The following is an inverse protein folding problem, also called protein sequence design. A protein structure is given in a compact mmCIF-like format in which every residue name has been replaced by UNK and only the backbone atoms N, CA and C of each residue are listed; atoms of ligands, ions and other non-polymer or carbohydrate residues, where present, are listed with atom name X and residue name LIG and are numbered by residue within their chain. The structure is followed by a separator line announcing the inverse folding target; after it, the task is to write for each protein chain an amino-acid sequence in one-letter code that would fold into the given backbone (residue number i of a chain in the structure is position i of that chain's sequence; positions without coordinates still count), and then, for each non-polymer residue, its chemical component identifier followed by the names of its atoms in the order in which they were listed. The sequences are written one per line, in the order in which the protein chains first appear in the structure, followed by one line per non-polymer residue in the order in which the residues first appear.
data_IF_646241187967
#
_entry.id   IF_646241187967
#
_cell.length_a   1.000
_cell.length_b   1.000
_cell.length_c   1.000
_cell.angle_alpha   90.00
_cell.angle_beta   90.00
_cell.angle_gamma   90.00
#
_symmetry.space_group_name_H-M   'P 1'
#
loop_
_entity.id
_entity.type
_entity.pdbx_description
1 polymer ?
#
# COMPACT_ATOMS: atom_id res chain seq x y z
N UNK A 1 -57.12 55.19 49.62
CA UNK A 1 -56.01 54.96 48.37
C UNK A 1 -54.92 53.48 48.10
N UNK A 2 -54.86 53.03 47.32
CA UNK A 2 -54.62 52.27 46.18
C UNK A 2 -54.57 50.52 47.15
N UNK A 3 -55.15 49.45 46.60
CA UNK A 3 -54.64 48.75 45.10
C UNK A 3 -53.72 47.48 46.19
N UNK A 4 -54.13 46.47 46.07
CA UNK A 4 -54.70 45.30 44.83
C UNK A 4 -52.69 45.25 44.18
N UNK A 5 -52.52 43.62 44.34
CA UNK A 5 -52.95 42.43 43.44
C UNK A 5 -52.27 41.30 43.88
N UNK A 6 -52.76 40.07 43.68
CA UNK A 6 -52.43 38.70 43.22
C UNK A 6 -51.00 38.39 43.46
N UNK A 7 -50.36 37.51 43.82
CA UNK A 7 -48.64 37.13 42.88
C UNK A 7 -49.25 35.44 43.39
N UNK A 8 -48.49 34.96 41.85
CA UNK A 8 -49.23 33.84 41.23
C UNK A 8 -47.91 33.03 42.32
N UNK A 9 -47.76 31.48 42.24
CA UNK A 9 -47.25 30.26 41.65
C UNK A 9 -46.33 30.09 40.92
N UNK A 10 -44.58 30.19 40.88
CA UNK A 10 -43.68 29.97 39.82
C UNK A 10 -43.30 28.62 40.28
N UNK A 11 -43.31 27.64 39.72
CA UNK A 11 -42.71 26.40 40.26
C UNK A 11 -41.32 26.88 38.59
N UNK A 12 -39.68 26.95 39.53
CA UNK A 12 -39.06 26.64 38.53
C UNK A 12 -38.24 25.31 38.55
N UNK A 13 -38.81 24.85 37.25
CA UNK A 13 -38.05 23.45 36.68
C UNK A 13 -37.10 23.68 36.26
N UNK A 14 -35.76 23.65 36.67
CA UNK A 14 -34.70 23.58 36.10
C UNK A 14 -34.23 22.28 35.75
N UNK A 15 -34.93 22.49 33.96
CA UNK A 15 -34.66 21.68 33.08
C UNK A 15 -32.51 21.83 33.34
N UNK A 16 -31.63 20.81 34.12
CA UNK A 16 -30.16 20.67 33.27
C UNK A 16 -30.48 20.43 31.69
N UNK A 17 -29.87 21.14 31.01
CA UNK A 17 -29.25 20.77 29.52
C UNK A 17 -27.90 20.35 29.87
N UNK A 18 -28.46 18.76 29.80
CA UNK A 18 -26.91 18.13 29.44
C UNK A 18 -27.12 18.25 27.85
N UNK A 19 -25.64 19.53 27.59
CA UNK A 19 -24.84 20.01 26.42
C UNK A 19 -24.25 18.34 26.39
N UNK A 20 -24.86 17.94 24.85
CA UNK A 20 -24.08 17.08 24.65
C UNK A 20 -22.74 16.85 24.18
N UNK A 21 -21.76 16.28 24.94
CA UNK A 21 -20.51 16.22 24.58
C UNK A 21 -20.24 16.37 22.89
N UNK A 22 -19.52 17.14 22.92
CA UNK A 22 -18.49 17.47 21.64
C UNK A 22 -17.65 16.57 21.16
N UNK A 23 -17.71 15.57 20.85
CA UNK A 23 -16.99 14.85 20.35
C UNK A 23 -16.40 15.55 19.32
N UNK A 24 -14.97 15.81 19.53
CA UNK A 24 -14.58 16.74 18.18
C UNK A 24 -13.69 15.15 17.58
N UNK A 25 -14.64 15.17 16.24
CA UNK A 25 -14.00 13.99 15.78
C UNK A 25 -12.51 14.78 15.44
N UNK A 26 -11.65 13.75 15.77
CA UNK A 26 -10.18 14.54 15.43
C UNK A 26 -10.09 14.28 13.90
N UNK A 27 -10.08 15.38 13.45
CA UNK A 27 -10.18 15.62 11.90
C UNK A 27 -8.92 14.52 11.43
N UNK A 28 -9.35 13.96 10.48
CA UNK A 28 -7.93 12.96 9.62
C UNK A 28 -8.27 12.59 8.21
N UNK A 29 -7.07 12.74 7.65
CA UNK A 29 -6.90 12.44 6.49
C UNK A 29 -7.92 11.61 5.54
N UNK A 30 -8.72 12.15 4.33
CA UNK A 30 -9.28 10.68 3.65
C UNK A 30 -8.42 10.55 2.21
N UNK A 31 -8.03 9.45 1.77
CA UNK A 31 -7.69 8.48 1.33
C UNK A 31 -8.70 7.89 0.48
N UNK A 32 -8.04 8.04 -1.19
CA UNK A 32 -9.04 7.67 -2.10
C UNK A 32 -8.63 6.48 -2.95
N UNK A 33 -8.90 5.47 -2.88
CA UNK A 33 -8.41 4.05 -3.20
C UNK A 33 -8.87 3.31 -4.44
N UNK A 34 -8.69 3.39 -5.76
CA UNK A 34 -9.27 2.60 -6.76
C UNK A 34 -9.41 0.99 -6.80
N UNK A 35 -10.42 0.31 -6.51
CA UNK A 35 -10.52 -0.52 -6.77
C UNK A 35 -10.80 -1.77 -7.88
N UNK A 36 -11.47 -0.65 -9.00
CA UNK A 36 -11.82 -1.59 -10.12
C UNK A 36 -11.48 -0.11 -10.72
N UNK A 37 -10.69 -0.58 -12.26
CA UNK A 37 -11.01 0.22 -13.32
C UNK A 37 -11.21 -0.21 -14.44
N UNK A 38 -11.87 0.57 -15.55
CA UNK A 38 -12.50 0.17 -16.67
C UNK A 38 -13.38 -0.87 -16.67
N UNK A 39 -14.21 -1.08 -15.92
CA UNK A 39 -14.89 -2.14 -16.18
C UNK A 39 -16.54 -1.81 -16.30
N UNK A 40 -17.08 -2.55 -17.18
CA UNK A 40 -18.49 -2.62 -17.58
C UNK A 40 -19.78 -2.42 -16.53
N UNK A 41 -19.50 -3.12 -15.41
CA UNK A 41 -20.35 -3.70 -14.48
C UNK A 41 -19.95 -3.91 -13.02
N UNK A 42 -20.06 -3.64 -12.15
CA UNK A 42 -20.35 -3.74 -10.92
C UNK A 42 -21.09 -4.00 -9.78
N UNK A 43 -21.13 -4.59 -8.57
CA UNK A 43 -21.97 -5.00 -7.78
C UNK A 43 -21.99 -4.59 -5.84
N UNK A 44 -23.00 -3.71 -5.78
CA UNK A 44 -23.03 -2.95 -4.46
C UNK A 44 -23.69 -3.43 -3.84
N UNK A 45 -23.55 -3.79 -2.46
CA UNK A 45 -24.84 -4.47 -1.21
C UNK A 45 -24.30 -3.51 0.24
N UNK A 46 -25.73 -3.36 0.68
CA UNK A 46 -25.51 -2.80 2.37
C UNK A 46 -25.75 -4.45 2.80
N UNK A 47 -25.01 -5.45 3.60
CA UNK A 47 -25.49 -6.49 4.66
C UNK A 47 -26.44 -6.42 5.58
N UNK A 48 -26.10 -4.96 6.05
CA UNK A 48 -26.41 -4.46 7.59
C UNK A 48 -27.13 -3.30 7.45
N UNK A 49 -27.22 -2.77 5.94
CA UNK A 49 -27.59 -1.54 6.23
C UNK A 49 -28.14 -1.01 4.72
N UNK A 50 -29.38 0.09 4.42
CA UNK A 50 -29.59 0.69 3.48
C UNK A 50 -28.45 1.08 2.58
N UNK A 51 -28.26 0.79 1.42
CA UNK A 51 -27.60 1.85 0.28
C UNK A 51 -28.10 3.08 -0.24
N UNK A 52 -27.47 3.86 -0.52
CA UNK A 52 -27.94 5.39 -1.05
C UNK A 52 -27.16 6.08 -1.56
N UNK A 53 -28.01 5.85 -3.19
CA UNK A 53 -26.82 6.69 -4.33
C UNK A 53 -27.40 7.80 -4.63
N UNK A 54 -26.61 8.73 -4.72
CA UNK A 54 -26.61 9.90 -5.43
C UNK A 54 -25.88 10.65 -6.51
N UNK A 55 -26.30 11.57 -7.11
CA UNK A 55 -25.55 12.02 -8.60
C UNK A 55 -24.47 13.22 -8.17
N UNK A 56 -24.67 13.71 -6.84
CA UNK A 56 -24.01 14.84 -6.60
C UNK A 56 -23.60 14.88 -5.20
N UNK A 57 -22.34 15.22 -4.44
CA UNK A 57 -22.22 15.14 -2.87
C UNK A 57 -22.83 15.20 -2.51
N UNK A 58 -23.13 17.38 -2.59
CA UNK A 58 -24.15 18.08 -2.03
C UNK A 58 -25.28 17.73 -1.81
N UNK A 59 -26.20 16.57 -2.70
CA UNK A 59 -27.09 16.26 -2.50
C UNK A 59 -27.91 15.76 -0.95
N UNK A 60 -29.14 16.01 -0.69
CA UNK A 60 -29.92 15.88 0.58
C UNK A 60 -30.49 14.89 0.40
N UNK A 61 -31.11 14.50 -1.27
CA UNK A 61 -32.21 13.27 -0.99
C UNK A 61 -31.43 12.58 -2.21
N UNK A 62 -31.10 10.53 -1.49
CA UNK A 62 -30.81 9.62 -2.37
C UNK A 62 -31.65 9.54 -3.79
N UNK A 63 -31.09 9.33 -5.08
CA UNK A 63 -31.79 8.93 -6.22
C UNK A 63 -32.53 7.61 -6.84
N UNK A 64 -31.55 6.77 -5.37
CA UNK A 64 -32.25 5.84 -5.26
C UNK A 64 -31.98 4.92 -4.18
N UNK A 65 -32.77 4.43 -3.17
CA UNK A 65 -32.04 3.44 -2.02
C UNK A 65 -32.43 2.48 -1.98
N UNK A 66 -31.47 0.88 -1.66
CA UNK A 66 -31.51 -0.18 -1.88
C UNK A 66 -31.83 -0.88 -0.75
N UNK A 67 -32.16 -1.46 0.04
CA UNK A 67 -32.85 -2.64 1.38
C UNK A 67 -31.67 -3.15 1.11
N UNK A 68 -31.56 -3.29 2.82
CA UNK A 68 -30.76 -3.72 2.80
C UNK A 68 -30.59 -5.58 2.91
N UNK A 69 -29.40 -6.31 2.18
CA UNK A 69 -28.96 -7.43 1.61
C UNK A 69 -29.78 -7.78 0.10
N UNK A 70 -30.22 -6.89 -0.14
CA UNK A 70 -30.31 -6.39 -1.86
C UNK A 70 -28.98 -5.94 -2.19
N UNK A 71 -28.87 -6.00 -3.70
CA UNK A 71 -27.89 -6.19 -4.51
C UNK A 71 -28.02 -4.54 -5.23
N UNK A 72 -27.92 -3.85 -5.54
CA UNK A 72 -27.39 -2.98 -6.62
C UNK A 72 -26.78 -2.98 -7.71
N UNK A 73 -27.14 -3.31 -9.12
CA UNK A 73 -25.97 -3.73 -10.03
C UNK A 73 -26.04 -2.57 -11.08
N UNK A 74 -24.54 -2.05 -10.83
CA UNK A 74 -24.21 -1.11 -11.99
C UNK A 74 -23.50 -1.68 -13.25
N UNK A 75 -24.21 -0.73 -14.82
CA UNK A 75 -23.94 -1.06 -15.74
C UNK A 75 -23.25 0.20 -15.83
N UNK A 76 -22.20 -0.12 -17.14
CA UNK A 76 -21.84 1.60 -17.54
C UNK A 76 -21.78 0.87 -19.36
N UNK A 77 -22.67 1.06 -19.64
CA UNK A 77 -23.57 1.15 -20.96
C UNK A 77 -23.32 2.41 -22.07
N UNK A 78 -23.13 2.69 -22.97
CA UNK A 78 -23.20 3.84 -23.79
C UNK A 78 -22.22 5.24 -23.15
N UNK A 79 -21.73 5.11 -22.35
CA UNK A 79 -21.44 6.41 -21.96
C UNK A 79 -22.12 7.11 -20.45
N UNK A 80 -23.31 5.87 -20.07
CA UNK A 80 -24.31 5.76 -19.23
C UNK A 80 -24.54 4.72 -18.23
N UNK A 81 -24.99 5.59 -16.92
CA UNK A 81 -24.72 4.36 -16.21
C UNK A 81 -26.34 4.03 -16.05
N UNK A 82 -26.23 2.60 -15.91
CA UNK A 82 -27.86 1.73 -15.25
C UNK A 82 -27.44 1.02 -13.96
N UNK A 83 -28.68 1.61 -13.09
CA UNK A 83 -28.93 0.93 -11.96
C UNK A 83 -30.15 0.21 -11.75
N UNK A 84 -30.00 -1.02 -11.97
CA UNK A 84 -31.24 -1.88 -11.50
C UNK A 84 -32.43 -2.28 -13.36
N UNK A 85 -30.95 -1.83 -13.94
CA UNK A 85 -32.17 -2.16 -15.48
C UNK A 85 -32.50 -0.15 -15.36
N UNK A 86 -32.29 0.82 -14.81
CA UNK A 86 -32.73 1.92 -15.39
C UNK A 86 -31.29 2.64 -15.25
N UNK A 87 -31.93 3.23 -16.21
CA UNK A 87 -30.83 4.38 -17.00
C UNK A 87 -30.73 5.88 -16.57
N UNK A 88 -29.59 6.08 -15.72
CA UNK A 88 -29.29 7.65 -15.15
C UNK A 88 -28.08 8.17 -15.95
N UNK A 89 -28.28 9.87 -16.11
CA UNK A 89 -27.13 10.61 -16.74
C UNK A 89 -26.82 11.50 -15.68
N UNK A 90 -25.63 10.78 -15.34
CA UNK A 90 -25.05 11.56 -14.48
C UNK A 90 -23.09 11.66 -14.55
N UNK A 91 -22.42 12.33 -14.45
CA UNK A 91 -21.33 12.59 -14.75
C UNK A 91 -20.46 11.17 -13.49
N UNK A 92 -20.64 11.18 -12.55
CA UNK A 92 -20.53 10.22 -11.26
C UNK A 92 -21.79 9.68 -10.07
N UNK A 93 -21.62 8.66 -9.93
CA UNK A 93 -22.14 8.13 -8.54
C UNK A 93 -21.50 8.06 -7.20
N UNK A 94 -22.47 8.85 -6.33
CA UNK A 94 -21.94 7.99 -4.66
C UNK A 94 -22.64 7.10 -4.66
N UNK A 95 -22.10 6.52 -3.64
CA UNK A 95 -22.61 5.12 -2.88
C UNK A 95 -22.18 5.22 -1.71
N UNK A 96 -23.51 5.39 -0.40
CA UNK A 96 -23.24 5.47 0.73
C UNK A 96 -23.82 4.16 1.35
N UNK A 97 -23.59 3.38 2.47
CA UNK A 97 -23.85 3.22 3.42
C UNK A 97 -24.47 3.21 4.48
N UNK A 98 -25.49 3.35 5.46
CA UNK A 98 -26.65 4.04 6.61
C UNK A 98 -25.14 3.70 7.84
N UNK A 99 -25.00 4.91 8.52
CA UNK A 99 -24.05 5.26 9.50
C UNK A 99 -22.81 4.32 10.09
N UNK A 100 -21.69 4.15 9.78
CA UNK A 100 -20.80 3.70 10.17
C UNK A 100 -20.43 1.73 9.81
N UNK A 101 -21.55 1.80 8.45
CA UNK A 101 -21.73 0.24 8.11
C UNK A 101 -20.67 0.10 7.20
N UNK A 102 -20.17 -0.73 6.34
CA UNK A 102 -19.57 -1.30 5.68
C UNK A 102 -20.49 -1.35 3.86
N UNK A 103 -19.87 -1.13 2.86
CA UNK A 103 -20.27 -1.11 1.47
C UNK A 103 -19.71 -2.65 0.83
N UNK A 104 -20.28 -3.31 0.48
CA UNK A 104 -19.85 -4.55 -0.02
C UNK A 104 -19.46 -4.05 -1.99
N UNK A 105 -18.39 -4.44 -1.92
CA UNK A 105 -17.95 -4.23 -3.51
C UNK A 105 -17.63 -5.48 -4.10
N UNK A 106 -18.38 -5.96 -5.02
CA UNK A 106 -18.44 -7.31 -5.90
C UNK A 106 -17.79 -8.54 -4.58
N UNK A 107 -19.19 -8.42 -3.32
CA UNK A 107 -18.71 -8.97 -2.12
C UNK A 107 -17.59 -8.86 -1.20
N UNK A 108 -17.06 -8.07 -1.60
CA UNK A 108 -15.98 -7.91 -0.59
C UNK A 108 -16.07 -6.36 0.11
N UNK A 109 -16.18 -6.68 1.86
CA UNK A 109 -16.56 -5.42 2.78
C UNK A 109 -15.55 -4.14 2.54
N UNK A 110 -16.00 -3.02 2.54
CA UNK A 110 -15.12 -1.85 2.82
C UNK A 110 -16.04 -0.90 3.61
N UNK A 111 -14.88 -0.19 4.39
CA UNK A 111 -15.40 1.00 5.18
C UNK A 111 -15.32 2.48 4.20
N UNK A 112 -15.92 3.39 4.66
CA UNK A 112 -16.50 5.17 4.04
C UNK A 112 -17.57 4.40 2.86
N UNK A 113 -17.20 5.18 2.00
CA UNK A 113 -18.14 5.47 0.79
C UNK A 113 -17.28 5.16 -0.42
N UNK A 114 -18.49 5.18 -1.68
CA UNK A 114 -17.70 4.50 -2.55
C UNK A 114 -17.84 5.80 -3.83
N UNK A 115 -17.78 5.92 -5.05
CA UNK A 115 -17.48 7.08 -6.17
C UNK A 115 -17.18 6.40 -7.28
N UNK A 116 -18.54 6.22 -8.56
CA UNK A 116 -18.07 5.80 -9.56
C UNK A 116 -17.70 6.94 -10.64
N UNK A 117 -16.59 6.55 -10.89
CA UNK A 117 -15.92 7.97 -12.21
C UNK A 117 -16.51 7.33 -13.55
N UNK A 118 -17.15 7.83 -14.67
CA UNK A 118 -16.88 7.62 -16.14
C UNK A 118 -15.69 8.02 -16.52
N UNK A 119 -15.16 7.11 -17.37
CA UNK A 119 -13.70 6.47 -18.04
C UNK A 119 -13.88 5.93 -19.15
N UNK A 120 -12.56 5.51 -19.28
CA UNK A 120 -12.39 5.01 -20.28
C UNK A 120 -12.73 3.39 -19.98
N UNK A 121 -14.95 2.98 -19.66
CA UNK A 121 -14.97 2.27 -18.64
C UNK A 121 -15.52 3.06 -17.23
N UNK A 122 -15.92 2.37 -16.28
CA UNK A 122 -16.23 2.59 -15.20
C UNK A 122 -15.07 2.53 -13.88
N UNK A 123 -14.86 3.49 -13.60
CA UNK A 123 -13.70 3.37 -12.23
C UNK A 123 -14.63 3.24 -11.06
N UNK A 124 -13.83 2.48 -9.87
CA UNK A 124 -14.53 2.20 -8.70
C UNK A 124 -13.69 2.91 -7.49
N UNK A 125 -13.85 3.59 -6.92
CA UNK A 125 -13.45 4.10 -6.24
C UNK A 125 -13.61 4.30 -4.48
N UNK A 126 -13.15 3.97 -3.72
CA UNK A 126 -13.51 3.68 -2.28
C UNK A 126 -12.69 4.98 -1.67
N UNK A 127 -13.83 5.53 -1.16
CA UNK A 127 -13.24 7.27 -0.25
C UNK A 127 -13.05 6.62 0.97
N UNK A 128 -12.00 6.43 2.20
CA UNK A 128 -11.94 5.88 3.41
C UNK A 128 -10.52 7.05 4.02
N UNK A 129 -11.03 7.04 5.49
CA UNK A 129 -10.37 7.31 6.68
C UNK A 129 -9.00 6.95 6.68
N UNK A 130 -7.86 7.50 6.61
CA UNK A 130 -6.33 6.83 6.72
C UNK A 130 -6.32 6.08 7.68
N UNK A 131 -6.73 6.06 8.86
CA UNK A 131 -6.90 4.64 9.56
C UNK A 131 -7.58 3.57 9.45
N UNK A 132 -8.67 3.92 8.52
CA UNK A 132 -9.48 2.74 8.18
C UNK A 132 -8.55 2.08 7.00
N UNK A 133 -8.64 2.58 6.11
CA UNK A 133 -7.57 2.55 5.39
C UNK A 133 -6.28 1.33 6.26
N UNK A 134 -5.37 1.61 6.64
CA UNK A 134 -4.56 1.00 7.54
C UNK A 134 -4.72 -0.29 7.99
N UNK A 135 -6.16 -0.42 8.97
CA UNK A 135 -7.01 -1.86 9.09
C UNK A 135 -6.90 -2.55 7.71
N UNK A 136 -6.96 -2.32 6.61
CA UNK A 136 -7.17 -2.88 5.60
C UNK A 136 -5.51 -3.62 4.64
N UNK A 137 -4.61 -2.76 4.78
CA UNK A 137 -3.23 -2.82 4.11
C UNK A 137 -2.12 -3.48 5.63
N UNK A 138 -2.07 -3.31 6.52
CA UNK A 138 -1.53 -3.05 7.51
C UNK A 138 -1.37 -4.71 8.03
N UNK A 139 -2.03 -5.64 7.96
CA UNK A 139 -2.23 -7.61 8.19
C UNK A 139 -2.10 -7.51 6.81
N UNK A 140 -1.71 -6.99 5.58
CA UNK A 140 -1.31 -7.49 3.79
C UNK A 140 0.32 -7.65 4.07
N UNK A 141 0.81 -6.77 4.83
CA UNK A 141 1.79 -6.32 4.53
C UNK A 141 2.71 -6.99 5.53
N UNK A 142 2.19 -7.33 6.97
CA UNK A 142 2.56 -7.99 7.93
C UNK A 142 1.96 -9.22 8.45
N UNK A 143 2.37 -9.99 8.71
CA UNK A 143 1.83 -11.21 9.65
C UNK A 143 0.90 -10.46 11.15
N UNK A 144 -0.27 -10.51 11.49
CA UNK A 144 -0.61 -10.20 13.10
C UNK A 144 -0.17 -11.12 13.97
N UNK A 145 0.56 -12.00 14.33
CA UNK A 145 1.07 -12.40 15.31
C UNK A 145 2.49 -12.09 15.51
N UNK A 146 3.00 -11.11 14.67
CA UNK A 146 4.51 -10.71 14.68
C UNK A 146 4.77 -9.28 15.71
N UNK A 147 5.80 -9.16 16.70
CA UNK A 147 5.97 -8.08 17.83
C UNK A 147 5.24 -6.99 17.49
N UNK A 148 4.23 -6.61 18.49
CA UNK A 148 3.72 -5.55 18.31
C UNK A 148 4.70 -3.70 18.13
N UNK A 149 5.98 -4.06 18.27
CA UNK A 149 6.97 -3.05 17.57
C UNK A 149 7.11 -3.13 16.05
N UNK A 150 7.03 -4.20 15.64
CA UNK A 150 7.22 -4.55 14.46
C UNK A 150 5.84 -3.28 13.58
N UNK A 151 4.99 -4.67 14.00
CA UNK A 151 3.79 -4.26 13.79
C UNK A 151 3.03 -2.45 13.67
N UNK A 152 3.35 -1.79 14.63
CA UNK A 152 3.52 -0.15 14.89
C UNK A 152 4.48 0.19 14.02
N UNK A 153 5.60 -0.20 13.71
CA UNK A 153 6.85 0.44 12.62
C UNK A 153 6.17 0.22 11.30
N UNK A 154 5.57 -0.53 10.88
CA UNK A 154 4.63 -1.01 9.80
C UNK A 154 3.69 0.20 9.31
N UNK A 155 2.54 0.18 10.72
CA UNK A 155 1.75 1.05 10.18
C UNK A 155 2.42 2.56 10.60
N UNK A 156 3.19 2.85 10.81
CA UNK A 156 3.62 4.57 10.45
C UNK A 156 4.59 4.52 9.37
N UNK A 157 4.77 3.54 8.75
CA UNK A 157 5.47 3.14 6.62
C UNK A 157 4.57 3.72 6.63
N UNK A 158 3.56 2.47 6.37
CA UNK A 158 2.33 2.48 5.56
C UNK A 158 1.24 3.63 5.42
N UNK A 159 1.24 4.63 6.96
CA UNK A 159 0.42 5.87 6.70
C UNK A 159 0.94 6.57 6.15
N UNK A 160 2.87 7.07 6.34
CA UNK A 160 3.52 7.84 5.62
C UNK A 160 3.39 7.43 3.65
N UNK A 161 3.70 6.21 3.84
CA UNK A 161 3.89 6.14 2.65
C UNK A 161 2.26 6.56 1.46
N UNK A 162 1.28 6.12 1.78
CA UNK A 162 -0.41 6.71 1.69
C UNK A 162 -0.77 8.11 1.95
N UNK A 163 0.10 8.64 2.52
CA UNK A 163 -0.29 10.16 2.83
C UNK A 163 0.59 11.18 1.87
N UNK A 164 2.53 10.14 1.64
CA UNK A 164 3.12 10.89 0.89
C UNK A 164 2.56 11.02 -0.78
N UNK A 165 2.19 9.41 -1.23
CA UNK A 165 2.11 8.87 -2.56
C UNK A 165 -0.11 9.37 -2.77
N UNK A 166 -0.33 10.63 -2.02
CA UNK A 166 -1.49 11.14 -2.39
C UNK A 166 -1.68 11.81 -4.11
N UNK A 167 -2.96 11.42 -4.72
CA UNK A 167 -2.13 11.83 -5.95
C UNK A 167 -1.64 11.31 -7.19
N UNK A 168 -1.02 9.84 -6.89
CA UNK A 168 -0.08 9.18 -7.49
C UNK A 168 -1.26 8.38 -8.62
N UNK A 169 -2.22 8.33 -8.78
CA UNK A 169 -3.30 7.61 -9.85
C UNK A 169 -4.34 8.92 -10.36
N UNK A 170 -3.66 10.64 -10.02
CA UNK A 170 -4.45 11.68 -10.65
C UNK A 170 -4.81 11.37 -11.75
N UNK A 171 -4.11 10.62 -12.72
CA UNK A 171 -5.17 10.44 -14.28
C UNK A 171 -6.27 9.75 -13.65
N UNK A 172 -6.14 8.85 -13.09
CA UNK A 172 -7.67 7.94 -13.14
C UNK A 172 -8.52 8.55 -12.00
N UNK A 173 -8.05 9.65 -11.15
CA UNK A 173 -9.62 10.06 -10.02
C UNK A 173 -8.93 9.57 -9.14
N UNK A 174 -8.24 8.90 -8.72
CA UNK A 174 -7.96 8.59 -7.11
C UNK A 174 -6.28 8.47 -6.68
N UNK A 175 -6.09 8.05 -5.23
CA UNK A 175 -4.49 8.63 -4.77
C UNK A 175 -3.74 7.35 -4.82
N UNK A 176 -4.31 5.98 -4.30
CA UNK A 176 -3.82 4.69 -4.54
C UNK A 176 -4.80 3.59 -5.27
N UNK A 177 -3.84 2.46 -5.86
CA UNK A 177 -4.15 1.52 -6.36
C UNK A 177 -4.39 0.54 -4.88
N UNK A 178 -5.21 -0.61 -5.14
CA UNK A 178 -5.56 -1.93 -3.93
C UNK A 178 -4.16 -2.60 -4.30
N UNK A 179 -3.09 -2.90 -5.30
CA UNK A 179 -2.18 -4.09 -4.71
C UNK A 179 -1.01 -3.70 -5.11
N UNK A 180 0.03 -4.25 -5.00
CA UNK A 180 0.93 -4.16 -4.38
C UNK A 180 2.35 -3.04 -5.13
N UNK A 181 1.50 -2.77 -6.65
CA UNK A 181 1.84 -1.31 -7.14
C UNK A 181 2.05 -0.32 -6.15
N UNK A 182 1.18 -0.13 -4.91
CA UNK A 182 1.15 0.85 -3.91
C UNK A 182 0.74 0.00 -2.82
N UNK A 183 -0.04 -0.31 -2.14
CA UNK A 183 -0.32 -1.56 -1.35
C UNK A 183 -1.68 -1.61 -1.27
N UNK A 184 -1.41 -3.45 -0.75
CA UNK A 184 -2.22 -4.14 -1.11
C UNK A 184 -3.75 -3.56 -0.10
N UNK A 185 -4.90 -3.74 -0.63
CA UNK A 185 -6.01 -3.33 0.69
C UNK A 185 -7.33 -3.88 0.16
N UNK A 186 -7.67 -4.72 0.63
CA UNK A 186 -8.51 -5.74 0.74
C UNK A 186 -10.09 -5.38 1.68
N UNK A 187 -9.99 -4.14 1.74
CA UNK A 187 -11.09 -3.52 2.92
C UNK A 187 -11.15 -4.04 4.30
N UNK A 188 -12.29 -4.71 4.68
CA UNK A 188 -12.66 -4.75 5.88
C UNK A 188 -12.29 -6.33 6.25
N UNK A 189 -12.14 -6.90 5.16
CA UNK A 189 -12.34 -8.07 5.45
C UNK A 189 -10.57 -8.89 5.45
N UNK A 190 -10.04 -7.94 5.78
CA UNK A 190 -8.23 -8.23 6.14
C UNK A 190 -8.11 -7.59 7.45
N UNK A 191 -8.42 -7.12 8.27
CA UNK A 191 -8.65 -6.62 9.62
C UNK A 191 -8.50 -7.49 10.89
N UNK A 192 -7.34 -7.23 11.39
CA UNK A 192 -6.86 -8.39 12.30
C UNK A 192 -7.32 -7.35 13.96
N UNK A 193 -7.69 -8.14 14.74
CA UNK A 193 -7.50 -7.08 16.37
C UNK A 193 -5.72 -6.70 16.95
N UNK A 194 -4.59 -7.53 16.30
CA UNK A 194 -3.62 -7.23 16.89
C UNK A 194 -2.81 -6.10 16.17
N UNK A 195 -3.17 -6.02 14.81
CA UNK A 195 -3.04 -5.07 13.51
C UNK A 195 -3.70 -4.00 13.93
N UNK A 196 -4.54 -3.42 14.03
CA UNK A 196 -5.64 -3.21 14.27
C UNK A 196 -5.32 -2.01 15.60
N UNK A 197 -5.02 -2.92 16.79
CA UNK A 197 -4.40 -2.11 17.87
C UNK A 197 -3.30 -1.57 17.71
N UNK A 198 -2.18 -1.94 16.31
CA UNK A 198 -0.89 -1.48 16.45
C UNK A 198 -1.33 0.16 15.47
N UNK A 199 -2.06 -0.02 14.04
CA UNK A 199 -2.54 1.45 14.00
C UNK A 199 -3.56 2.32 14.74
N UNK A 200 -4.22 1.88 15.82
CA UNK A 200 -4.52 2.84 16.71
C UNK A 200 -3.32 3.51 17.91
N UNK A 201 -2.36 2.71 18.08
CA UNK A 201 -1.31 3.14 18.80
C UNK A 201 -0.27 3.80 18.39
N UNK A 202 -0.77 4.38 16.85
CA UNK A 202 0.59 4.98 15.93
C UNK A 202 -0.56 5.76 15.52
N UNK A 203 -1.72 6.38 15.78
CA UNK A 203 -2.96 7.29 14.98
C UNK A 203 -2.11 8.60 14.89
N UNK A 204 -2.46 8.88 13.55
CA UNK A 204 -1.50 10.12 13.13
C UNK A 204 -0.10 10.24 13.20
N UNK A 205 0.71 9.31 13.23
CA UNK A 205 2.48 9.56 13.40
C UNK A 205 2.32 9.53 12.02
N UNK A 206 3.36 10.33 11.74
CA UNK A 206 3.73 10.31 10.02
C UNK A 206 5.65 10.30 10.18
N UNK A 207 6.31 9.97 9.06
CA UNK A 207 7.42 10.80 9.40
C UNK A 207 8.06 11.88 8.49
N UNK A 208 9.11 12.12 8.70
CA UNK A 208 9.28 13.80 8.18
C UNK A 208 10.66 13.57 7.42
N UNK A 209 11.09 14.63 6.86
CA UNK A 209 12.86 14.92 6.63
C UNK A 209 12.14 16.02 5.81
N UNK A 210 13.35 17.69 7.00
CA UNK A 210 12.94 18.42 6.86
C UNK A 210 11.86 18.88 6.67
N UNK A 211 10.60 19.06 7.28
CA UNK A 211 9.46 19.13 7.36
C UNK A 211 8.80 18.35 6.38
N UNK A 212 9.62 17.81 5.57
CA UNK A 212 8.63 16.88 4.43
C UNK A 212 8.06 15.79 4.72
N UNK A 213 7.05 15.19 4.34
CA UNK A 213 6.76 13.53 4.36
C UNK A 213 7.37 13.03 3.73
N UNK A 214 7.91 11.79 4.34
CA UNK A 214 9.43 11.23 3.31
C UNK A 214 8.39 9.99 2.24
N UNK A 215 9.22 9.47 1.27
CA UNK A 215 9.36 8.40 0.86
C UNK A 215 9.25 7.28 1.55
N UNK A 216 8.50 6.82 2.55
CA UNK A 216 8.25 5.68 3.25
C UNK A 216 8.03 4.32 2.67
N UNK A 217 8.72 3.83 1.75
CA UNK A 217 9.34 2.71 1.18
C UNK A 217 9.33 1.73 2.17
N UNK A 218 8.76 0.46 2.03
CA UNK A 218 9.27 -0.68 2.32
C UNK A 218 9.37 -1.78 2.06
N UNK A 219 9.90 -3.46 2.04
CA UNK A 219 10.10 -5.05 1.48
C UNK A 219 9.91 -5.77 2.36
N UNK A 220 10.17 -6.67 1.99
CA UNK A 220 10.01 -8.35 2.26
C UNK A 220 10.93 -8.15 3.84
N UNK A 221 11.96 -8.38 2.99
CA UNK A 221 13.29 -9.39 3.62
C UNK A 221 14.95 -9.09 2.62
N UNK A 222 15.38 -8.15 3.44
CA UNK A 222 16.81 -7.28 2.69
C UNK A 222 17.70 -8.14 2.46
N UNK A 223 17.76 -9.63 2.72
CA UNK A 223 18.84 -10.40 2.81
C UNK A 223 20.12 -10.14 3.57
N UNK A 224 20.42 -9.22 4.36
CA UNK A 224 21.07 -8.88 5.40
C UNK A 224 21.96 -6.86 5.85
N UNK A 225 21.27 -6.18 4.24
CA UNK A 225 22.03 -4.65 4.14
C UNK A 225 20.97 -4.79 3.20
N UNK A 226 20.04 -3.48 3.46
CA UNK A 226 19.12 -2.39 2.75
C UNK A 226 20.12 -1.85 1.70
N UNK A 227 19.06 -1.07 1.29
CA UNK A 227 19.90 -0.90 0.07
C UNK A 227 19.97 0.76 -0.19
N UNK A 228 20.75 1.77 -0.47
CA UNK A 228 20.75 3.19 -0.86
C UNK A 228 19.44 3.64 -2.25
N UNK A 229 18.94 5.17 -1.98
CA UNK A 229 18.40 4.64 -3.02
C UNK A 229 18.28 5.17 -4.27
N UNK A 230 19.86 5.46 -4.84
CA UNK A 230 20.35 5.70 -5.84
C UNK A 230 21.00 4.39 -6.75
N UNK A 231 21.10 3.59 -6.29
CA UNK A 231 20.87 1.99 -6.64
C UNK A 231 19.98 1.38 -7.19
N UNK A 232 18.76 1.76 -6.74
CA UNK A 232 17.49 1.27 -7.19
C UNK A 232 16.59 2.52 -8.21
N UNK A 233 16.72 3.70 -7.52
CA UNK A 233 15.93 4.46 -8.01
C UNK A 233 16.76 5.49 -9.27
N UNK A 234 18.01 5.55 -8.94
CA UNK A 234 19.36 6.61 -9.67
C UNK A 234 19.14 7.83 -9.29
N UNK A 235 18.98 8.32 -8.33
CA UNK A 235 18.54 9.44 -7.71
C UNK A 235 18.83 9.53 -6.08
N UNK A 236 19.71 10.17 -5.88
CA UNK A 236 20.15 10.17 -3.91
C UNK A 236 18.79 10.61 -3.02
N UNK A 237 18.57 10.00 -2.17
CA UNK A 237 17.68 10.02 -1.23
C UNK A 237 18.16 10.00 0.31
N UNK A 238 18.04 11.44 0.46
CA UNK A 238 18.68 11.44 2.37
C UNK A 238 18.50 10.35 2.99
N UNK A 239 17.09 9.87 3.39
CA UNK A 239 16.82 9.12 4.22
C UNK A 239 16.67 7.82 3.85
N UNK A 240 16.94 7.40 2.80
CA UNK A 240 16.59 6.21 2.18
C UNK A 240 18.54 5.64 1.89
N UNK A 241 19.56 5.46 2.96
CA UNK A 241 20.65 4.70 3.19
C UNK A 241 20.42 2.99 3.37
N UNK A 242 21.34 2.59 2.70
CA UNK A 242 21.95 1.40 2.83
C UNK A 242 22.61 1.29 4.24
N UNK A 243 21.59 0.15 4.91
CA UNK A 243 21.70 -0.08 6.80
C UNK A 243 21.84 -1.48 6.85
N UNK A 244 22.52 -1.80 7.86
CA UNK A 244 23.14 -3.24 7.94
C UNK A 244 21.71 -3.63 9.08
N UNK A 245 21.38 -5.08 8.64
CA UNK A 245 20.50 -5.85 9.59
C UNK A 245 21.15 -6.75 10.55
N UNK A 246 20.59 -6.83 11.42
CA UNK A 246 20.43 -7.90 13.09
C UNK A 246 21.24 -9.28 12.06
N UNK A 247 21.14 -9.58 11.14
CA UNK A 247 20.80 -11.05 10.64
C UNK A 247 21.39 -10.86 8.78
N UNK A 248 22.33 -11.91 8.53
CA UNK A 248 22.75 -11.93 7.09
C UNK A 248 22.34 -13.12 6.44
N UNK A 249 22.58 -13.11 5.08
CA UNK A 249 21.81 -14.11 4.15
C UNK A 249 20.68 -14.76 4.50
N UNK A 250 19.24 -14.08 5.19
CA UNK A 250 17.70 -14.03 5.41
C UNK A 250 17.11 -14.60 4.21
N UNK A 251 16.19 -15.16 4.43
CA UNK A 251 14.96 -16.01 3.00
C UNK A 251 16.36 -16.50 1.96
N UNK A 252 16.72 -17.38 1.43
CA UNK A 252 17.58 -18.13 1.00
C UNK A 252 16.38 -18.83 -0.04
N UNK A 253 17.17 -18.53 -1.66
CA UNK A 253 15.99 -19.06 -2.60
C UNK A 253 16.95 -19.30 -3.70
N UNK A 254 16.53 -20.66 -4.63
CA UNK A 254 16.95 -20.87 -5.39
C UNK A 254 16.53 -20.94 -6.60
N UNK A 255 16.85 -20.81 -8.18
CA UNK A 255 15.94 -20.63 -9.32
C UNK A 255 16.72 -21.28 -9.97
N UNK A 256 16.08 -22.19 -11.19
CA UNK A 256 16.77 -22.58 -12.33
C UNK A 256 16.08 -22.18 -13.55
N UNK A 257 16.72 -21.99 -14.75
CA UNK A 257 16.07 -21.56 -15.67
C UNK A 257 17.01 -22.04 -16.52
N UNK A 258 16.18 -22.86 -17.96
CA UNK A 258 16.99 -23.28 -18.85
C UNK A 258 18.12 -22.30 -19.60
N UNK A 259 18.97 -23.22 -19.64
CA UNK A 259 19.52 -22.11 -20.61
C UNK A 259 19.32 -21.55 -22.03
N UNK A 260 18.17 -22.43 -22.95
CA UNK A 260 17.39 -21.88 -23.60
C UNK A 260 16.25 -21.18 -23.46
N UNK A 261 15.69 -20.89 -22.42
CA UNK A 261 14.71 -19.81 -21.95
C UNK A 261 15.17 -18.73 -21.39
N UNK A 262 16.71 -18.81 -20.88
CA UNK A 262 17.39 -17.52 -20.46
C UNK A 262 17.87 -17.06 -22.33
N UNK A 263 18.34 -17.83 -23.17
CA UNK A 263 18.52 -17.04 -24.66
C UNK A 263 17.39 -16.01 -24.96
N UNK A 264 16.28 -16.93 -25.12
CA UNK A 264 15.33 -16.64 -25.55
C UNK A 264 14.65 -15.46 -24.89
N UNK A 265 14.40 -15.03 -23.62
CA UNK A 265 14.44 -13.77 -22.93
C UNK A 265 15.35 -12.45 -23.16
N UNK A 266 17.05 -13.33 -23.35
CA UNK A 266 17.76 -12.05 -23.58
C UNK A 266 17.32 -11.45 -25.39
N UNK A 267 17.12 -12.78 -26.14
CA UNK A 267 16.84 -12.01 -27.44
C UNK A 267 15.63 -11.44 -27.73
N UNK A 268 14.62 -11.77 -26.69
CA UNK A 268 13.07 -11.32 -26.83
C UNK A 268 13.32 -9.76 -26.15
N UNK A 269 13.89 -9.38 -24.92
CA UNK A 269 14.64 -8.02 -24.71
C UNK A 269 15.82 -7.46 -25.98
N UNK A 270 15.62 -7.48 -26.67
CA UNK A 270 16.71 -7.18 -27.78
C UNK A 270 18.30 -7.52 -27.30
N UNK A 271 18.83 -8.16 -26.80
CA UNK A 271 20.43 -8.74 -26.63
C UNK A 271 20.19 -9.72 -27.22
N UNK A 272 21.25 -10.03 -28.61
CA UNK A 272 21.87 -10.69 -29.55
C UNK A 272 23.11 -11.61 -29.06
N UNK A 273 22.76 -12.58 -27.88
CA UNK A 273 24.14 -13.51 -27.69
C UNK A 273 23.90 -14.30 -28.34
N UNK A 274 23.25 -15.17 -28.64
CA UNK A 274 23.64 -16.38 -29.56
C UNK A 274 23.61 -17.74 -28.52
N UNK A 275 24.85 -18.61 -29.00
CA UNK A 275 25.20 -19.50 -28.16
C UNK A 275 25.82 -18.85 -26.75
N UNK A 276 25.43 -19.08 -25.64
CA UNK A 276 25.71 -18.69 -24.69
C UNK A 276 27.10 -19.33 -24.73
N UNK A 277 27.83 -18.46 -23.69
CA UNK A 277 29.24 -18.88 -23.22
C UNK A 277 29.49 -19.23 -21.95
N UNK A 278 29.84 -17.97 -21.13
CA UNK A 278 30.07 -17.53 -19.96
C UNK A 278 28.88 -16.48 -19.60
N UNK A 279 28.80 -16.54 -18.55
CA UNK A 279 28.42 -15.18 -17.33
C UNK A 279 29.25 -14.63 -16.66
N UNK A 280 29.60 -13.36 -16.41
CA UNK A 280 30.70 -13.28 -15.46
C UNK A 280 29.44 -11.91 -14.45
N UNK A 281 29.84 -12.62 -13.18
CA UNK A 281 29.51 -11.52 -11.84
C UNK A 281 30.44 -11.85 -10.60
N UNK A 282 31.10 -10.67 -9.81
CA UNK A 282 31.57 -10.88 -9.03
C UNK A 282 30.93 -12.11 -7.78
N UNK A 283 31.89 -12.33 -7.02
CA UNK A 283 31.02 -13.14 -5.88
C UNK A 283 30.47 -12.18 -4.74
N UNK A 284 29.21 -12.74 -4.19
CA UNK A 284 28.26 -11.86 -3.12
C UNK A 284 28.91 -11.56 -1.62
N UNK A 285 29.10 -10.60 -1.45
CA UNK A 285 29.31 -9.98 -0.49
C UNK A 285 28.69 -9.03 -0.17
N UNK A 286 28.12 -8.89 1.12
CA UNK A 286 26.76 -8.33 1.42
C UNK A 286 27.79 -7.00 2.66
N UNK A 287 27.63 -5.35 2.26
CA UNK A 287 28.63 -4.47 3.17
C UNK A 287 29.55 -4.35 2.33
N UNK A 288 30.30 -5.14 1.24
CA UNK A 288 31.05 -5.11 0.75
C UNK A 288 30.96 -5.02 -1.18
N UNK A 289 30.76 -3.99 -1.97
CA UNK A 289 30.42 -3.57 -2.92
C UNK A 289 31.63 -4.04 -3.92
N UNK A 290 31.12 -4.45 -5.41
CA UNK A 290 32.38 -4.43 -6.22
C UNK A 290 31.94 -3.50 -7.58
N UNK A 291 32.41 -3.56 -8.92
CA UNK A 291 32.22 -3.39 -9.97
C UNK A 291 31.30 -3.62 -10.82
N UNK A 292 30.28 -4.55 -10.22
CA UNK A 292 28.76 -5.22 -10.41
C UNK A 292 27.96 -5.32 -9.38
N UNK A 293 28.28 -4.77 -8.70
CA UNK A 293 27.13 -5.14 -7.13
C UNK A 293 27.75 -3.65 -6.28
N UNK A 294 26.22 -3.16 -5.54
CA UNK A 294 26.19 -2.34 -4.83
C UNK A 294 26.94 -2.48 -3.46
N UNK A 295 26.91 -2.15 -2.19
CA UNK A 295 27.54 -1.66 -1.29
C UNK A 295 26.59 -3.41 -0.47
N UNK A 296 25.62 -3.30 -0.53
CA UNK A 296 24.63 -4.33 -0.11
C UNK A 296 24.52 -5.99 -0.56
N UNK A 297 25.54 -5.60 -1.85
CA UNK A 297 25.68 -6.93 -2.39
C UNK A 297 24.92 -7.60 -3.63
N UNK A 298 24.03 -6.29 -3.68
CA UNK A 298 22.68 -6.55 -4.97
C UNK A 298 23.65 -6.43 -6.59
N UNK A 299 23.09 -7.67 -6.71
CA UNK A 299 23.71 -7.46 -8.66
C UNK A 299 23.38 -5.72 -9.00
N UNK A 300 23.65 -4.57 -9.61
CA UNK A 300 24.18 -4.02 -9.99
C UNK A 300 23.96 -4.34 -11.70
N UNK A 301 24.26 -5.51 -12.36
CA UNK A 301 24.78 -5.69 -13.80
C UNK A 301 25.26 -7.28 -13.51
N UNK A 302 25.18 -8.01 -14.71
CA UNK A 302 25.90 -9.12 -14.89
C UNK A 302 26.47 -9.10 -16.52
N UNK A 303 27.87 -9.61 -17.05
CA UNK A 303 28.30 -9.61 -18.06
C UNK A 303 27.42 -10.90 -19.03
N UNK A 304 26.95 -11.44 -20.32
CA UNK A 304 26.84 -12.49 -20.54
C UNK A 304 27.69 -12.49 -21.96
N UNK A 305 28.36 -13.39 -21.85
CA UNK A 305 29.31 -14.07 -23.42
C UNK A 305 28.66 -15.18 -24.07
N UNK A 306 28.60 -14.17 -25.64
CA UNK A 306 27.84 -15.74 -27.00
C UNK A 306 28.98 -15.39 -27.76
N UNK A 307 28.21 -16.37 -28.85
CA UNK A 307 29.33 -16.31 -29.88
C UNK A 307 28.81 -15.53 -30.79
N UNK A 308 27.51 -14.82 -30.89
CA UNK A 308 27.42 -13.52 -31.92
C UNK A 308 27.12 -12.68 -31.06
N UNK A 309 27.43 -12.43 -30.05
CA UNK A 309 27.86 -10.89 -29.37
C UNK A 309 27.57 -11.18 -27.51
N UNK A 310 28.36 -9.71 -26.95
CA UNK A 310 28.19 -9.97 -25.52
C UNK A 310 27.06 -9.13 -25.35
N UNK A 311 26.57 -9.35 -24.17
CA UNK A 311 25.75 -8.28 -23.74
C UNK A 311 26.01 -7.64 -21.72
N UNK A 312 25.31 -6.61 -21.33
CA UNK A 312 25.16 -6.08 -19.86
C UNK A 312 23.62 -6.48 -20.01
N UNK A 313 23.60 -6.80 -18.79
CA UNK A 313 21.63 -7.32 -18.44
C UNK A 313 21.89 -6.42 -16.84
N UNK A 314 20.96 -5.43 -16.28
CA UNK A 314 21.03 -4.85 -14.79
C UNK A 314 20.22 -6.36 -14.47
N UNK A 315 20.78 -6.23 -12.78
CA UNK A 315 20.11 -7.33 -12.05
C UNK A 315 18.51 -6.75 -11.66
N UNK A 316 18.18 -5.99 -12.13
CA UNK A 316 16.78 -5.42 -12.33
C UNK A 316 15.69 -6.03 -13.33
N UNK A 317 16.65 -5.93 -14.44
CA UNK A 317 16.09 -6.62 -15.65
C UNK A 317 16.02 -8.11 -15.56
N UNK A 318 17.02 -9.04 -14.87
CA UNK A 318 17.10 -9.95 -14.56
C UNK A 318 16.26 -10.63 -13.68
N UNK A 319 15.57 -9.93 -12.44
CA UNK A 319 14.72 -9.83 -11.37
C UNK A 319 13.28 -9.71 -12.21
N UNK A 320 13.16 -8.76 -13.15
CA UNK A 320 11.87 -8.86 -13.97
C UNK A 320 11.56 -10.09 -15.11
N UNK A 321 12.83 -10.30 -15.61
CA UNK A 321 12.49 -11.33 -16.92
C UNK A 321 12.18 -12.62 -16.59
N UNK A 322 12.97 -13.15 -15.00
CA UNK A 322 12.72 -14.26 -14.70
C UNK A 322 11.89 -14.44 -13.14
N UNK A 323 11.10 -13.23 -12.58
CA UNK A 323 10.79 -13.02 -11.88
C UNK A 323 10.98 -13.54 -10.22
N UNK A 324 12.26 -13.47 -10.38
CA UNK A 324 13.55 -13.58 -9.34
C UNK A 324 12.91 -12.83 -8.12
N UNK A 325 13.04 -13.04 -6.37
CA UNK A 325 12.83 -12.40 -5.19
C UNK A 325 13.23 -11.33 -5.14
N UNK A 326 14.62 -11.21 -5.20
CA UNK A 326 15.46 -10.09 -4.78
C UNK A 326 16.76 -10.06 -6.40
N UNK A 327 17.09 -8.63 -6.10
CA UNK A 327 18.78 -8.59 -6.60
C UNK A 327 19.89 -8.98 -6.19
N UNK A 328 19.64 -9.44 -4.50
CA UNK A 328 20.79 -10.13 -4.18
C UNK A 328 21.15 -11.59 -4.39
N UNK A 329 21.66 -11.57 -5.29
CA UNK A 329 22.18 -13.23 -6.00
C UNK A 329 23.35 -13.37 -6.69
N UNK A 330 23.87 -14.79 -6.59
CA UNK A 330 25.05 -15.20 -7.59
C UNK A 330 24.24 -15.70 -8.79
N UNK A 331 24.78 -16.02 -9.83
CA UNK A 331 24.24 -16.54 -10.92
C UNK A 331 25.34 -17.53 -11.39
N UNK A 332 24.96 -18.88 -12.03
CA UNK A 332 26.35 -19.78 -12.57
C UNK A 332 25.89 -20.43 -13.49
N UNK A 333 26.09 -20.91 -14.59
CA UNK A 333 25.76 -21.69 -15.72
C UNK A 333 26.12 -22.71 -15.30
N UNK A 334 25.18 -23.70 -14.94
CA UNK A 334 25.25 -25.57 -15.56
C UNK A 334 24.86 -25.80 -16.25
N UNK A 335 25.37 -26.92 -16.46
CA UNK A 335 25.42 -27.87 -18.03
C UNK A 335 24.02 -27.40 -18.83
N UNK A 336 22.92 -27.69 -18.68
CA UNK A 336 21.43 -27.27 -19.17
C UNK A 336 20.84 -26.20 -18.49
N UNK A 337 21.25 -25.64 -17.26
CA UNK A 337 20.36 -24.73 -16.93
C UNK A 337 21.63 -23.25 -16.05
N UNK A 338 20.47 -22.26 -16.20
CA UNK A 338 21.10 -21.16 -15.33
C UNK A 338 20.72 -21.08 -14.26
N UNK A 339 21.27 -21.43 -12.99
CA UNK A 339 21.50 -21.07 -11.35
C UNK A 339 21.30 -20.00 -10.86
N UNK A 340 20.46 -19.14 -10.14
CA UNK A 340 20.13 -18.29 -9.60
C UNK A 340 20.11 -18.53 -7.90
N UNK A 341 21.11 -18.42 -7.19
CA UNK A 341 21.18 -18.02 -5.47
C UNK A 341 21.12 -16.90 -5.00
N UNK A 342 20.17 -17.09 -4.36
CA UNK A 342 20.14 -15.46 -3.39
C UNK A 342 19.33 -15.35 -2.45
N UNK A 343 19.13 -14.12 -1.86
CA UNK A 343 18.91 -14.06 -0.42
C UNK A 343 17.65 -13.17 -0.14
N UNK A 344 16.56 -12.39 0.92
CA UNK A 344 15.84 -11.71 0.78
C UNK A 344 14.81 -11.84 0.17
N UNK A 345 14.16 -11.15 0.16
CA UNK A 345 13.05 -10.35 -1.25
C UNK A 345 12.15 -9.03 -0.99
N UNK A 346 12.50 -8.42 -2.05
CA UNK A 346 11.93 -7.16 -2.47
C UNK A 346 13.11 -6.37 -2.77
N UNK A 347 12.64 -4.89 -3.55
CA UNK A 347 13.60 -4.21 -3.49
C UNK A 347 15.05 -3.52 -2.80
N UNK A 348 14.68 -3.64 -1.64
CA UNK A 348 15.87 -3.30 -0.65
C UNK A 348 16.37 -2.27 0.06
N UNK A 349 15.15 -1.13 -0.56
CA UNK A 349 15.35 0.25 0.08
C UNK A 349 14.07 0.24 1.51
N UNK A 350 14.57 1.09 2.25
CA UNK A 350 14.19 1.46 3.52
C UNK A 350 13.37 0.41 4.87
N UNK A 351 12.31 0.42 5.06
CA UNK A 351 12.05 -0.85 6.06
C UNK A 351 12.01 -2.07 5.72
N UNK A 352 12.96 -3.40 6.38
CA UNK A 352 12.60 -4.26 5.84
C UNK A 352 12.08 -5.41 6.45
N UNK A 353 10.99 -5.94 6.58
CA UNK A 353 9.41 -6.37 7.24
C UNK A 353 10.86 -7.27 8.16
N UNK A 354 10.93 -8.28 7.82
CA UNK A 354 11.55 -9.33 8.56
C UNK A 354 12.81 -8.92 9.43
N UNK A 355 13.49 -7.69 8.99
CA UNK A 355 14.58 -7.23 9.53
C UNK A 355 13.71 -6.30 11.15
N UNK A 356 12.79 -5.65 11.07
CA UNK A 356 12.11 -5.07 11.78
C UNK A 356 11.36 -5.97 13.17
N UNK A 357 11.07 -7.36 12.62
CA UNK A 357 10.80 -8.51 13.30
C UNK A 357 11.97 -8.75 14.07
N UNK A 358 12.84 -8.87 13.38
CA UNK A 358 14.43 -9.18 14.53
C UNK A 358 14.80 -8.17 15.00
N UNK A 359 14.69 -7.32 14.83
CA UNK A 359 14.83 -6.08 15.74
C UNK A 359 13.72 -6.05 16.93
N UNK A 360 12.26 -5.63 16.63
CA UNK A 360 11.36 -6.07 17.63
C UNK A 360 11.59 -7.40 18.60
N UNK A 361 12.05 -8.62 17.91
CA UNK A 361 12.27 -9.57 19.10
C UNK A 361 13.10 -9.04 20.15
N UNK A 362 13.94 -8.30 20.01
CA UNK A 362 15.45 -7.85 20.66
C UNK A 362 14.80 -6.83 21.42
N UNK A 363 13.11 -6.70 21.30
CA UNK A 363 12.98 -5.39 22.34
C UNK A 363 13.22 -4.18 21.55
N UNK A 364 13.00 -3.87 20.53
CA UNK A 364 13.56 -2.47 19.92
C UNK A 364 11.93 -1.98 19.60
N UNK A 365 12.32 -0.47 20.19
CA UNK A 365 10.95 -0.10 20.09
C UNK A 365 10.41 0.74 18.37
N UNK A 366 9.17 0.93 17.52
CA UNK A 366 8.99 1.10 16.47
C UNK A 366 10.05 2.48 16.39
N UNK A 367 9.72 3.28 16.73
CA UNK A 367 10.84 4.83 16.91
C UNK A 367 12.35 4.24 16.60
N UNK A 368 12.88 3.41 17.02
CA UNK A 368 14.18 2.87 16.89
C UNK A 368 14.29 1.85 15.59
N UNK A 369 13.10 1.09 15.51
CA UNK A 369 13.22 0.45 14.14
C UNK A 369 13.19 1.13 12.80
N UNK A 370 12.30 2.31 12.77
CA UNK A 370 12.09 2.89 11.74
C UNK A 370 13.39 3.86 11.69
N UNK A 371 13.52 5.43 12.69
CA UNK A 371 15.29 5.36 12.71
C UNK A 371 15.88 4.78 12.30
N UNK A 372 16.47 3.63 12.10
CA UNK A 372 17.17 2.71 11.75
C UNK A 372 17.43 2.30 10.34
N UNK A 373 15.87 2.43 9.93
CA UNK A 373 15.75 2.32 8.14
C UNK A 373 15.74 3.16 7.45
N UNK A 374 15.10 4.58 8.03
CA UNK A 374 15.18 5.88 7.41
C UNK A 374 15.87 6.87 8.21
N UNK A 375 16.99 7.33 7.71
CA UNK A 375 18.24 8.21 8.16
C UNK A 375 17.45 9.21 8.65
N UNK A 376 18.07 10.04 9.02
CA UNK A 376 17.65 11.56 9.95
C UNK A 376 16.22 11.79 10.25
N UNK A 377 15.31 11.19 9.97
CA UNK A 377 14.13 11.50 9.99
C UNK A 377 13.33 11.96 11.18
N UNK A 378 11.84 12.65 11.62
CA UNK A 378 11.62 13.07 12.67
C UNK A 378 9.87 12.44 12.51
N UNK A 379 9.73 11.96 13.53
CA UNK A 379 8.41 10.91 13.79
C UNK A 379 7.59 12.17 14.41
N UNK A 380 6.44 12.83 13.57
CA UNK A 380 5.07 14.12 14.16
C UNK A 380 4.09 13.17 14.11
N UNK A 381 3.06 13.49 15.53
CA UNK A 381 1.63 13.14 15.22
C UNK A 381 0.58 14.34 14.65
N UNK A 382 0.40 14.03 13.45
CA UNK A 382 -0.63 15.21 12.91
C UNK A 382 -2.17 15.27 12.60
N UNK A 383 -2.49 14.39 13.37
CA UNK A 383 -3.45 14.40 13.87
C UNK A 383 -4.53 13.26 15.10
#
# INVERSE_FOLDING_TARGET
MKLCLRCSILVISTLLFVVPGIVSASWQPEITVGICQGVAEAEFSGRNALLYVYTDEQQKSPILTIPQQEKLRVRFLHNTFELNGKTYEAKQLYIQAGEDESIYINDMPYRGYVTLLKQNGMTVINHVLTEDYLYGVVPKEMPSTWPMGALRAQSIAARTFALKNRNRHSEQGFDLCNTAHCQVYEGSSAETKETTVAVDRTRGEVMFYHGAIIDAVFHTDSGGMTESAEQVWGSYVPYLRAVSELQTKTKPWTQRVSTALFVKKMEESGKKIGRMKSIHLSPLSIGKGSKDRSPSGRVQFIEVLGDKGNCVVSGSDLRRLFALPSTLFDVQRESSDIVFRGYGGGHGLGLSQWGAKAFADRGKTDREILSHYYTDITIEKIY
#
